data_IF_258499539143
#
_entry.id   IF_258499539143
#
_cell.length_a   1.000
_cell.length_b   1.000
_cell.length_c   1.000
_cell.angle_alpha   90.00
_cell.angle_beta   90.00
_cell.angle_gamma   90.00
#
_symmetry.space_group_name_H-M   'P 1'
#
loop_
_entity.id
_entity.type
_entity.pdbx_description
1 polymer ?
#
# COMPACT_ATOMS: atom_id res chain seq x y z
N UNK A 1 43.60 -7.13 -21.07
CA UNK A 1 42.39 -6.78 -19.84
C UNK A 1 41.37 -6.21 -19.84
N UNK A 2 40.39 -6.79 -19.42
CA UNK A 2 38.99 -6.15 -18.79
C UNK A 2 39.57 -6.11 -17.08
N UNK A 3 38.52 -4.79 -16.56
CA UNK A 3 37.02 -4.77 -16.82
C UNK A 3 36.16 -3.68 -16.88
N UNK A 4 35.58 -3.33 -18.01
CA UNK A 4 34.80 -2.51 -17.86
C UNK A 4 33.24 -2.99 -17.34
N UNK A 5 32.61 -3.04 -16.36
CA UNK A 5 31.62 -4.05 -15.01
C UNK A 5 31.27 -2.95 -13.88
N UNK A 6 31.21 -1.37 -14.63
CA UNK A 6 30.70 -1.10 -12.77
C UNK A 6 30.28 0.67 -13.11
N UNK A 7 28.92 0.22 -14.15
CA UNK A 7 27.88 1.05 -14.40
C UNK A 7 26.53 0.81 -14.28
N UNK A 8 26.38 -0.38 -13.77
CA UNK A 8 24.89 -0.96 -13.94
C UNK A 8 24.26 -1.22 -12.49
N UNK A 9 24.45 -0.57 -11.42
CA UNK A 9 24.12 -0.83 -9.93
C UNK A 9 23.50 0.15 -9.09
N UNK A 10 23.09 1.82 -9.61
CA UNK A 10 22.47 2.36 -8.58
C UNK A 10 21.01 2.76 -9.59
N UNK A 11 20.35 2.05 -10.61
CA UNK A 11 18.92 2.13 -11.06
C UNK A 11 17.87 1.37 -10.51
N UNK A 12 18.23 0.41 -9.17
CA UNK A 12 17.10 -0.15 -8.73
C UNK A 12 16.41 0.66 -7.43
N UNK A 13 15.84 2.00 -7.98
CA UNK A 13 14.93 2.78 -6.86
C UNK A 13 13.88 1.97 -7.05
N UNK A 14 13.88 0.89 -6.25
CA UNK A 14 12.61 -0.01 -5.52
C UNK A 14 11.67 0.91 -5.25
N UNK A 15 10.68 1.35 -6.50
CA UNK A 15 9.25 2.13 -5.48
C UNK A 15 9.10 1.05 -4.89
N UNK A 16 8.76 1.56 -3.19
CA UNK A 16 8.60 1.11 -2.52
C UNK A 16 7.08 1.12 -2.31
N UNK A 17 6.01 0.05 -2.79
CA UNK A 17 4.93 -0.11 -2.93
C UNK A 17 4.43 -0.80 -1.44
N UNK A 18 3.51 0.14 -0.94
CA UNK A 18 2.72 -0.25 0.45
C UNK A 18 2.72 -1.88 0.53
N UNK A 19 1.66 -2.32 -0.84
CA UNK A 19 1.46 -3.47 -0.68
C UNK A 19 2.57 -4.93 -1.24
N UNK A 20 4.26 -4.01 -0.81
CA UNK A 20 4.79 -5.05 -0.49
C UNK A 20 4.86 -5.40 0.57
N UNK A 21 4.11 -4.29 1.93
CA UNK A 21 4.77 -4.93 2.84
C UNK A 21 3.40 -5.94 3.49
N UNK A 22 2.49 -6.12 2.88
CA UNK A 22 1.40 -7.15 3.23
C UNK A 22 2.42 -8.48 3.78
N UNK A 23 1.72 -9.14 4.91
CA UNK A 23 3.09 -10.15 5.49
C UNK A 23 4.33 -10.11 6.51
N UNK A 24 4.83 -8.38 6.39
CA UNK A 24 5.63 -8.44 7.27
C UNK A 24 5.55 -8.01 8.72
N UNK A 25 6.26 -8.70 9.60
CA UNK A 25 5.76 -8.08 11.39
C UNK A 25 6.24 -6.71 11.18
N UNK A 26 5.41 -5.88 12.38
CA UNK A 26 5.57 -5.06 12.75
C UNK A 26 7.15 -4.19 12.99
N UNK A 27 7.77 -4.61 13.58
CA UNK A 27 9.70 -4.17 13.21
C UNK A 27 9.57 -3.58 11.73
N UNK A 28 9.30 -4.76 10.84
CA UNK A 28 9.84 -4.30 9.51
C UNK A 28 8.88 -3.99 8.57
N UNK A 29 7.91 -3.51 9.15
CA UNK A 29 6.83 -2.18 8.90
C UNK A 29 8.19 -0.87 9.09
N UNK A 30 7.67 -0.88 10.05
CA UNK A 30 8.59 0.14 10.96
C UNK A 30 9.58 0.66 10.28
N UNK A 31 10.85 -0.10 9.97
CA UNK A 31 12.10 0.01 9.61
C UNK A 31 11.70 0.66 7.83
N UNK A 32 11.10 -0.14 7.38
CA UNK A 32 10.42 0.39 5.70
C UNK A 32 9.98 1.59 5.98
N UNK A 33 9.06 2.17 6.66
CA UNK A 33 8.56 3.11 6.59
C UNK A 33 9.28 4.63 6.75
N UNK A 34 10.05 4.17 8.08
CA UNK A 34 11.25 5.19 8.28
C UNK A 34 12.31 5.65 7.24
N UNK A 35 12.78 4.34 6.64
CA UNK A 35 13.46 4.70 5.56
C UNK A 35 12.67 5.10 4.60
N UNK A 36 11.43 5.00 3.93
CA UNK A 36 10.25 5.74 2.79
C UNK A 36 10.35 7.13 3.53
N UNK A 37 10.41 7.84 4.85
CA UNK A 37 10.37 8.78 5.12
C UNK A 37 11.63 9.52 4.53
N UNK A 38 12.68 8.97 5.52
CA UNK A 38 13.81 9.19 5.21
C UNK A 38 14.34 9.88 3.45
N UNK A 39 14.26 8.63 2.53
CA UNK A 39 14.30 8.92 1.44
C UNK A 39 13.55 10.21 0.87
N UNK A 40 12.15 10.32 1.11
CA UNK A 40 11.39 11.57 1.10
C UNK A 40 11.95 12.67 1.90
N UNK A 41 12.79 12.63 2.32
CA UNK A 41 13.06 13.90 3.49
C UNK A 41 11.95 14.69 3.93
N UNK A 42 11.07 13.50 4.54
CA UNK A 42 9.95 14.01 5.29
C UNK A 42 10.51 13.66 6.93
N UNK A 43 10.81 14.78 7.14
CA UNK A 43 10.98 15.34 9.00
C UNK A 43 10.02 15.71 10.07
N UNK A 44 8.60 16.16 9.36
CA UNK A 44 7.10 16.19 9.99
C UNK A 44 6.54 14.85 10.08
N UNK A 45 6.79 13.93 11.05
CA UNK A 45 5.13 12.35 10.99
C UNK A 45 5.47 12.17 12.70
N UNK A 46 5.24 11.73 12.70
CA UNK A 46 4.14 11.26 13.84
C UNK A 46 4.05 9.51 13.70
N UNK A 47 4.70 8.66 14.46
CA UNK A 47 4.12 7.19 14.81
C UNK A 47 3.58 7.17 15.87
N UNK A 48 2.30 6.36 15.82
CA UNK A 48 1.47 5.57 17.01
C UNK A 48 1.62 4.59 16.39
N UNK A 49 1.87 3.68 17.97
CA UNK A 49 1.73 1.95 17.99
C UNK A 49 0.57 1.76 18.70
N UNK A 50 0.06 0.93 18.49
CA UNK A 50 -1.36 -0.01 19.13
C UNK A 50 -0.93 -1.66 19.39
N UNK A 51 -1.57 -2.28 19.78
CA UNK A 51 -1.72 -3.81 19.96
C UNK A 51 -1.59 -4.75 18.23
N UNK A 52 -2.25 -4.00 18.06
CA UNK A 52 -2.70 -4.44 16.70
C UNK A 52 -2.46 -3.24 15.19
N UNK A 53 -2.01 -2.32 15.68
CA UNK A 53 -1.95 -0.79 14.33
C UNK A 53 -0.35 -0.95 14.60
N UNK A 54 -0.10 -0.07 13.65
CA UNK A 54 1.34 0.92 13.63
C UNK A 54 0.64 2.03 12.68
N UNK A 55 0.25 3.47 12.92
CA UNK A 55 -0.28 4.88 12.16
C UNK A 55 1.05 5.25 12.01
N UNK A 56 1.30 5.66 10.69
CA UNK A 56 2.12 7.05 10.46
C UNK A 56 1.30 7.85 10.50
N UNK A 57 1.37 9.42 10.73
CA UNK A 57 0.61 10.57 10.52
C UNK A 57 1.68 11.47 9.87
N UNK A 58 1.88 11.90 8.96
CA UNK A 58 2.51 12.91 8.19
C UNK A 58 1.81 14.35 8.20
N UNK A 59 3.07 15.28 8.33
CA UNK A 59 2.36 16.44 8.93
C UNK A 59 3.55 17.56 8.17
N UNK A 60 3.83 17.45 7.52
CA UNK A 60 4.74 18.05 6.49
C UNK A 60 3.95 19.57 5.34
N UNK A 61 4.73 20.60 6.03
CA UNK A 61 4.01 21.79 5.28
C UNK A 61 4.22 21.36 3.60
N UNK A 62 4.86 21.41 3.19
CA UNK A 62 5.18 20.50 1.62
C UNK A 62 4.14 19.94 0.91
N UNK A 63 3.75 19.00 1.70
CA UNK A 63 2.91 17.85 1.37
C UNK A 63 0.89 17.92 2.01
N UNK A 64 -0.01 17.21 1.73
CA UNK A 64 -1.14 17.45 2.21
C UNK A 64 -1.00 16.02 3.46
N UNK A 65 -1.56 16.58 4.52
CA UNK A 65 -1.69 15.62 5.72
C UNK A 65 -2.79 14.19 5.01
N UNK A 66 -1.58 13.23 5.53
CA UNK A 66 -1.76 11.71 4.94
C UNK A 66 -1.51 11.11 6.38
N UNK A 67 -2.09 9.84 6.32
CA UNK A 67 -2.07 8.71 7.30
C UNK A 67 -2.17 7.41 6.63
N UNK A 68 -0.59 6.77 7.16
CA UNK A 68 -0.30 5.36 6.31
C UNK A 68 -0.91 4.41 7.79
N UNK A 69 -1.72 3.66 7.86
CA UNK A 69 -2.23 2.87 8.65
C UNK A 69 -1.81 1.20 8.22
N UNK A 70 -0.91 0.44 9.12
CA UNK A 70 -0.69 -0.70 8.79
C UNK A 70 -1.65 -1.54 9.62
N UNK A 71 -2.11 -2.68 9.72
CA UNK A 71 -2.97 -3.77 10.66
C UNK A 71 -2.64 -4.84 10.49
N UNK A 72 -2.29 -5.88 11.76
CA UNK A 72 -0.98 -6.85 11.80
C UNK A 72 -2.15 -8.03 12.58
N UNK A 73 -2.34 -9.11 12.38
CA UNK A 73 -3.22 -10.24 12.80
C UNK A 73 -2.80 -10.58 13.86
N UNK A 74 -3.01 -11.67 14.48
CA UNK A 74 -2.75 -12.44 15.98
C UNK A 74 -1.29 -13.54 15.62
N UNK A 75 -1.01 -13.85 14.51
CA UNK A 75 0.63 -13.71 14.41
C UNK A 75 1.54 -12.95 14.13
N UNK A 76 1.14 -11.42 14.66
CA UNK A 76 2.05 -10.50 13.76
C UNK A 76 2.24 -9.93 12.48
N UNK A 77 1.56 -10.63 11.71
CA UNK A 77 1.89 -10.23 10.11
C UNK A 77 0.77 -9.70 9.90
N UNK A 78 1.76 -8.30 8.93
CA UNK A 78 0.54 -7.07 8.22
C UNK A 78 0.01 -7.93 7.01
N UNK A 79 -2.02 -7.53 7.60
CA UNK A 79 -2.52 -8.16 6.47
C UNK A 79 -3.48 -7.39 6.00
N UNK A 80 -3.42 -5.58 6.47
CA UNK A 80 -3.87 -4.79 6.03
C UNK A 80 -2.93 -3.36 5.80
N UNK A 81 -3.09 -2.74 4.53
CA UNK A 81 -2.86 -1.38 4.77
C UNK A 81 -3.56 -0.45 4.08
N UNK A 82 -3.71 0.84 4.47
CA UNK A 82 -4.74 2.15 4.48
C UNK A 82 -4.01 3.10 4.16
N UNK A 83 -4.01 4.17 3.10
CA UNK A 83 -3.92 5.31 2.99
C UNK A 83 -5.15 6.41 2.91
N UNK A 84 -4.62 6.95 4.44
CA UNK A 84 -6.15 7.73 4.08
C UNK A 84 -5.71 9.43 3.93
N UNK A 85 -6.27 10.40 3.51
CA UNK A 85 -6.21 11.71 3.13
C UNK A 85 -7.08 12.10 2.78
N UNK A 86 -6.92 13.94 3.34
CA UNK A 86 -8.02 14.63 2.58
C UNK A 86 -8.22 15.31 1.38
N UNK A 87 -7.26 14.77 -0.19
CA UNK A 87 -7.18 14.91 -0.87
C UNK A 87 -7.45 13.99 -1.92
N UNK A 88 -7.82 14.13 -2.76
CA UNK A 88 -8.89 13.28 -4.01
C UNK A 88 -8.01 12.90 -4.39
N UNK A 89 -6.95 13.71 -5.02
CA UNK A 89 -5.42 13.58 -6.20
C UNK A 89 -4.56 12.89 -5.36
N UNK A 90 -4.60 12.52 -3.78
CA UNK A 90 -3.49 12.14 -3.31
C UNK A 90 -3.67 10.70 -3.12
N UNK A 91 -5.06 9.91 -3.03
CA UNK A 91 -5.25 9.15 -3.00
C UNK A 91 -5.48 8.09 -4.59
N UNK A 92 -5.50 9.16 -5.26
CA UNK A 92 -5.60 8.69 -6.48
C UNK A 92 -4.39 8.30 -7.22
N UNK A 93 -3.34 9.29 -6.98
CA UNK A 93 -1.55 9.03 -7.23
C UNK A 93 -1.52 7.94 -6.08
N UNK A 94 -1.98 7.36 -5.04
CA UNK A 94 -1.58 6.31 -4.85
C UNK A 94 -1.81 5.42 -5.32
N UNK A 95 -3.27 5.16 -5.48
CA UNK A 95 -3.62 4.15 -6.62
C UNK A 95 -3.09 3.93 -7.74
N UNK A 96 -2.87 5.04 -8.46
CA UNK A 96 -1.79 4.95 -9.72
C UNK A 96 -0.86 3.81 -9.43
N UNK A 97 0.03 4.96 -8.68
CA UNK A 97 1.49 3.84 -8.21
C UNK A 97 1.38 2.52 -7.74
N UNK A 98 0.40 2.08 -6.97
CA UNK A 98 0.11 0.83 -6.20
C UNK A 98 -0.03 0.23 -8.06
N UNK A 99 -0.97 0.29 -8.74
CA UNK A 99 -1.61 -0.13 -9.92
C UNK A 99 -0.37 -0.56 -11.20
N UNK A 100 0.55 0.04 -10.80
CA UNK A 100 1.57 0.65 -11.73
C UNK A 100 2.78 -0.70 -11.39
N UNK A 101 2.69 -1.48 -10.42
CA UNK A 101 3.69 -2.41 -9.88
C UNK A 101 2.24 -3.99 -10.76
N UNK A 102 3.32 -4.32 -11.87
CA UNK A 102 2.60 -5.32 -12.60
C UNK A 102 2.93 -6.64 -11.46
N UNK A 103 4.02 -6.74 -10.39
CA UNK A 103 4.26 -7.90 -9.90
C UNK A 103 2.71 -8.58 -9.10
N UNK A 104 1.96 -7.72 -8.69
CA UNK A 104 0.17 -8.42 -8.06
C UNK A 104 -0.64 -8.56 -9.41
N UNK A 105 -0.34 -8.45 -9.99
CA UNK A 105 -1.49 -8.70 -11.50
C UNK A 105 -2.87 -8.30 -11.17
N UNK A 106 -3.18 -6.78 -10.64
CA UNK A 106 -3.86 -6.20 -10.24
C UNK A 106 -5.45 -6.44 -11.75
N UNK A 107 -6.50 -6.50 -11.30
CA UNK A 107 -7.48 -6.48 -11.89
C UNK A 107 -8.89 -5.76 -11.62
N UNK A 108 -9.23 -4.88 -12.24
CA UNK A 108 -10.05 -4.07 -11.93
C UNK A 108 -11.78 -4.30 -11.86
N UNK A 109 -12.11 -5.05 -10.65
CA UNK A 109 -13.37 -5.54 -10.37
C UNK A 109 -14.77 -4.62 -11.11
N UNK A 110 -14.59 -3.00 -10.53
CA UNK A 110 -15.18 -2.41 -10.85
C UNK A 110 -14.76 -1.28 -10.57
N UNK A 111 -15.60 0.21 -10.15
CA UNK A 111 -14.81 1.74 -10.43
C UNK A 111 -14.10 1.68 -9.38
N UNK A 112 -14.59 1.12 -8.04
CA UNK A 112 -13.55 0.95 -6.63
C UNK A 112 -13.04 -0.07 -6.27
N UNK A 113 -12.96 -1.42 -7.19
CA UNK A 113 -12.57 -2.36 -6.91
C UNK A 113 -11.50 -3.03 -7.20
N UNK A 114 -10.41 -3.41 -7.21
CA UNK A 114 -9.42 -4.12 -7.91
C UNK A 114 -9.41 -5.89 -7.00
N UNK A 115 -8.95 -6.58 -7.18
CA UNK A 115 -8.37 -7.75 -6.83
C UNK A 115 -7.39 -8.11 -7.20
N UNK A 116 -5.69 -8.37 -6.76
CA UNK A 116 -4.80 -9.25 -7.12
C UNK A 116 -4.96 -10.36 -7.92
N UNK A 117 -3.81 -11.10 -8.52
CA UNK A 117 -3.86 -12.69 -8.43
C UNK A 117 -3.88 -13.57 -7.54
N UNK A 118 -4.80 -14.72 -7.74
CA UNK A 118 -4.92 -15.75 -7.08
C UNK A 118 -3.94 -15.75 -5.99
N UNK A 119 -2.66 -15.76 -6.36
CA UNK A 119 -1.29 -16.09 -5.51
C UNK A 119 -1.31 -15.19 -4.38
N UNK A 120 -1.23 -13.90 -5.17
CA UNK A 120 -1.28 -13.05 -4.09
C UNK A 120 -2.37 -12.83 -2.98
N UNK A 121 -3.97 -12.88 -3.05
CA UNK A 121 -5.09 -12.58 -2.86
C UNK A 121 -4.98 -11.43 -1.82
N UNK A 122 -4.93 -10.13 -2.56
CA UNK A 122 -4.72 -9.23 -2.14
C UNK A 122 -6.46 -8.32 -2.55
N UNK A 123 -7.16 -8.06 -2.23
CA UNK A 123 -8.35 -6.77 -2.28
C UNK A 123 -7.61 -5.43 -2.10
N UNK A 124 -7.87 -4.79 -3.37
CA UNK A 124 -7.60 -3.33 -2.97
C UNK A 124 -9.19 -2.81 -3.04
N UNK A 125 -9.62 -1.31 -2.28
CA UNK A 125 -10.69 -0.73 -2.45
C UNK A 125 -10.59 0.83 -1.61
N UNK A 126 -10.84 1.79 -3.33
CA UNK A 126 -10.92 3.29 -3.22
C UNK A 126 -12.29 3.30 -2.38
N UNK A 127 -11.80 4.38 -1.28
CA UNK A 127 -13.11 4.34 -0.40
C UNK A 127 -13.40 6.12 -0.77
N UNK A 128 -14.66 6.66 -0.66
CA UNK A 128 -14.64 8.38 0.14
C UNK A 128 -15.72 7.99 1.22
N UNK A 129 -15.37 8.41 2.38
CA UNK A 129 -16.00 8.77 3.57
C UNK A 129 -16.21 9.82 3.83
N UNK A 130 -17.62 10.27 3.54
CA UNK A 130 -18.23 11.82 3.66
C UNK A 130 -18.04 12.25 5.24
N UNK A 131 -18.51 11.08 5.96
CA UNK A 131 -19.17 11.88 7.42
C UNK A 131 -17.77 11.89 8.11
N UNK A 132 -16.58 11.74 8.26
CA UNK A 132 -15.47 12.58 8.57
C UNK A 132 -15.07 13.48 7.77
N UNK A 133 -15.68 14.42 6.96
CA UNK A 133 -14.74 15.60 6.59
C UNK A 133 -13.99 15.09 5.18
N UNK A 134 -14.83 14.40 4.30
CA UNK A 134 -14.42 13.85 2.91
C UNK A 134 -12.76 13.05 2.87
N UNK A 135 -12.86 12.35 3.89
CA UNK A 135 -11.67 11.47 3.51
C UNK A 135 -11.69 10.25 2.80
N UNK A 136 -10.64 10.65 1.69
CA UNK A 136 -10.59 9.54 0.60
C UNK A 136 -9.56 8.49 1.14
N UNK A 137 -10.24 7.03 1.07
CA UNK A 137 -9.01 6.38 1.37
C UNK A 137 -8.97 5.13 0.21
N UNK A 138 -7.14 4.65 0.32
CA UNK A 138 -7.04 3.15 -0.68
C UNK A 138 -6.65 2.16 0.62
N UNK A 139 -7.73 1.10 0.19
CA UNK A 139 -7.24 0.38 1.02
C UNK A 139 -6.60 -0.90 0.58
N UNK A 140 -5.82 -1.88 0.97
CA UNK A 140 -5.26 -3.08 0.33
C UNK A 140 -5.66 -4.02 1.31
N UNK A 141 -6.17 -4.86 0.98
CA UNK A 141 -6.11 -6.42 2.60
C UNK A 141 -5.92 -7.48 2.02
N UNK A 142 -5.46 -8.41 2.31
CA UNK A 142 -5.11 -9.75 1.92
C UNK A 142 -6.23 -10.44 3.04
N UNK A 143 -6.75 -10.87 1.60
CA UNK A 143 -7.87 -11.84 1.86
C UNK A 143 -7.70 -13.46 1.94
N UNK A 144 -8.62 -14.23 1.78
CA UNK A 144 -8.62 -15.50 2.32
C UNK A 144 -9.42 -16.46 1.29
N UNK A 145 -9.36 -16.42 -0.09
CA UNK A 145 -10.24 -16.44 -0.96
C UNK A 145 -10.53 -18.42 -1.15
N UNK A 146 -11.15 -18.54 -1.74
CA UNK A 146 -11.43 -20.09 -2.70
C UNK A 146 -11.14 -19.60 -3.72
N UNK A 147 -10.85 -20.62 -4.52
CA UNK A 147 -10.41 -20.86 -5.86
C UNK A 147 -11.43 -20.54 -6.81
N UNK A 148 -12.65 -21.01 -6.37
CA UNK A 148 -14.12 -21.08 -6.79
C UNK A 148 -14.38 -19.27 -6.71
N UNK A 149 -14.50 -18.60 -5.57
CA UNK A 149 -14.87 -17.32 -5.23
C UNK A 149 -14.04 -16.59 -6.44
N UNK A 150 -12.74 -16.94 -6.33
CA UNK A 150 -12.21 -15.72 -7.25
C UNK A 150 -12.51 -16.05 -8.98
N UNK A 151 -12.48 -17.04 -9.35
CA UNK A 151 -12.45 -17.71 -10.47
C UNK A 151 -14.26 -16.93 -10.47
N UNK A 152 -15.13 -16.66 -9.99
CA UNK A 152 -16.66 -16.05 -9.93
C UNK A 152 -16.42 -15.12 -10.08
N UNK A 153 -15.75 -14.38 -9.49
CA UNK A 153 -15.49 -12.45 -9.77
C UNK A 153 -14.85 -12.41 -10.95
N UNK A 154 -14.01 -13.03 -11.70
CA UNK A 154 -13.61 -12.79 -12.72
C UNK A 154 -14.30 -12.94 -14.19
N UNK A 155 -15.19 -14.19 -13.83
CA UNK A 155 -16.07 -14.63 -14.77
C UNK A 155 -17.30 -12.99 -15.04
N UNK A 156 -17.61 -13.22 -14.08
CA UNK A 156 -18.90 -11.80 -14.14
C UNK A 156 -18.60 -10.56 -14.54
N UNK A 157 -16.98 -10.72 -15.29
CA UNK A 157 -16.40 -9.11 -16.49
C UNK A 157 -16.70 -9.58 -18.10
N UNK A 158 -16.83 -10.80 -17.90
CA UNK A 158 -17.21 -10.67 -19.90
C UNK A 158 -18.74 -10.20 -20.12
#
# INVERSE_FOLDING_TARGET
MKPLFFLLLLAFTSQLHAQDLIGHSPKQVRKHMLIYMQQNRYNKFLVEEKDTEIIFRLREDSVQPVNFRYEFDSKGKCFAFSTLAHCRECVESALKTTLANNKFGWTKLNDSTWISSYRHSLQMVLKKNEEEGAVHTLDIRKMLWSRTWYNDQLAGKK
#
